data_IF_060618147401
#
_entry.id   IF_060618147401
#
_cell.length_a   1.000
_cell.length_b   1.000
_cell.length_c   1.000
_cell.angle_alpha   90.00
_cell.angle_beta   90.00
_cell.angle_gamma   90.00
#
_symmetry.space_group_name_H-M   'P 1'
#
loop_
_entity.id
_entity.type
_entity.pdbx_description
1 polymer ?
#
# COMPACT_ATOMS: atom_id res chain seq x y z
N UNK A 1 -12.56 -2.39 -4.08
CA UNK A 1 -11.61 -2.95 -3.22
C UNK A 1 -11.58 -2.71 -1.77
N UNK A 2 -11.70 -3.46 -0.73
CA UNK A 2 -11.28 -3.58 0.34
C UNK A 2 -10.37 -3.47 0.97
N UNK A 3 -9.22 -4.19 0.63
CA UNK A 3 -8.27 -4.67 0.62
C UNK A 3 -7.41 -5.44 -0.45
N UNK A 4 -6.21 -6.03 -0.19
CA UNK A 4 -4.97 -6.62 -1.04
C UNK A 4 -4.42 -7.27 -0.73
N UNK A 5 -4.44 -8.15 -0.84
CA UNK A 5 -3.47 -9.47 -0.48
C UNK A 5 -1.97 -9.40 -0.76
N UNK A 6 -0.80 -9.49 0.70
CA UNK A 6 0.20 -9.42 0.81
C UNK A 6 0.92 -10.57 1.66
N UNK A 7 1.98 -11.13 1.28
CA UNK A 7 2.46 -12.45 1.71
C UNK A 7 4.03 -12.25 1.54
N UNK A 8 4.48 -12.46 2.46
CA UNK A 8 5.70 -12.45 3.11
C UNK A 8 6.42 -13.81 4.16
N UNK A 9 6.98 -14.43 3.59
CA UNK A 9 8.05 -15.53 4.52
C UNK A 9 6.89 -16.48 4.61
N UNK A 10 5.78 -16.87 3.65
CA UNK A 10 4.34 -17.79 3.44
C UNK A 10 3.37 -17.50 4.91
N UNK A 11 3.58 -16.20 5.02
CA UNK A 11 2.38 -15.49 6.09
C UNK A 11 1.40 -14.46 5.14
N UNK A 12 0.04 -14.46 5.27
CA UNK A 12 -0.29 -14.09 4.43
C UNK A 12 -1.25 -12.67 4.96
N UNK A 13 -1.22 -11.39 4.60
CA UNK A 13 -1.43 -10.26 5.58
C UNK A 13 -2.83 -9.82 4.43
N UNK A 14 -3.59 -9.00 4.78
CA UNK A 14 -4.57 -8.03 4.34
C UNK A 14 -4.19 -6.64 4.25
N UNK A 15 -4.18 -5.91 3.23
CA UNK A 15 -3.67 -4.60 3.35
C UNK A 15 -5.01 -4.01 3.01
N UNK A 16 -4.86 -2.52 4.19
CA UNK A 16 -6.15 -1.40 3.38
C UNK A 16 -5.71 -0.23 4.72
N UNK A 17 -6.18 1.05 3.66
CA UNK A 17 -5.82 2.50 4.51
C UNK A 17 -7.67 2.83 4.61
N UNK A 18 -7.61 2.70 5.64
CA UNK A 18 -9.27 3.39 6.38
C UNK A 18 -9.13 4.68 6.04
N UNK A 19 -9.89 5.70 6.37
CA UNK A 19 -9.36 7.34 6.87
C UNK A 19 -8.74 7.24 7.86
N UNK A 20 -8.90 6.43 8.89
CA UNK A 20 -8.09 6.87 9.95
C UNK A 20 -6.40 6.21 9.88
N UNK A 21 -6.33 5.59 8.75
CA UNK A 21 -5.18 5.02 8.63
C UNK A 21 -4.50 5.98 7.63
N UNK A 22 -5.03 6.52 7.29
CA UNK A 22 -4.54 7.45 6.19
C UNK A 22 -3.60 8.88 6.73
N UNK A 23 -5.13 9.20 7.91
CA UNK A 23 -3.95 10.32 9.09
C UNK A 23 -3.66 9.93 9.67
N UNK A 24 -3.31 8.74 10.24
CA UNK A 24 -2.20 8.66 10.74
C UNK A 24 -0.82 8.55 9.87
N UNK A 25 -0.67 7.94 8.95
CA UNK A 25 0.38 7.93 8.06
C UNK A 25 0.49 9.67 7.45
N UNK A 26 -0.34 10.02 7.11
CA UNK A 26 -0.11 11.61 6.73
C UNK A 26 0.95 12.04 7.78
N UNK A 27 0.67 12.48 9.28
CA UNK A 27 1.53 12.52 10.44
C UNK A 27 3.29 11.56 10.45
N UNK A 28 3.22 10.36 9.78
CA UNK A 28 4.34 9.80 10.23
C UNK A 28 5.10 10.27 8.64
N UNK A 29 4.12 10.28 8.15
CA UNK A 29 5.49 10.76 6.79
C UNK A 29 5.43 12.46 6.47
N UNK A 30 4.46 13.20 7.43
CA UNK A 30 5.00 14.41 7.42
C UNK A 30 4.47 15.44 6.35
N UNK A 31 3.58 14.62 5.20
CA UNK A 31 3.33 14.88 4.06
C UNK A 31 2.27 13.91 3.48
N UNK A 32 1.58 14.77 2.25
CA UNK A 32 0.32 14.24 1.56
C UNK A 32 0.64 12.68 1.32
N UNK A 33 0.34 11.61 0.85
CA UNK A 33 0.81 10.28 0.32
C UNK A 33 1.07 10.39 -0.33
N UNK A 34 0.49 11.46 -1.60
CA UNK A 34 0.78 11.05 -2.88
C UNK A 34 2.51 12.28 -2.91
N UNK A 35 2.56 13.02 -2.36
CA UNK A 35 3.89 13.82 -2.19
C UNK A 35 5.02 12.69 -2.51
N UNK A 36 4.66 11.38 -1.64
CA UNK A 36 5.63 10.90 -1.44
C UNK A 36 6.81 10.25 -3.01
N UNK A 37 6.32 10.30 -4.23
CA UNK A 37 6.74 10.26 -5.49
C UNK A 37 7.01 11.82 -6.33
N UNK A 38 7.18 12.24 -5.37
CA UNK A 38 7.24 14.06 -6.24
C UNK A 38 6.87 14.30 -7.55
N UNK A 39 7.68 14.90 -8.40
CA UNK A 39 7.79 15.28 -9.90
C UNK A 39 7.17 13.82 -10.57
N UNK A 40 7.40 12.43 -9.96
CA UNK A 40 7.42 11.54 -10.86
C UNK A 40 8.68 11.16 -11.38
N UNK A 41 9.83 11.62 -11.20
CA UNK A 41 10.59 10.54 -11.33
C UNK A 41 11.60 10.29 -10.33
N UNK A 42 10.97 10.43 -9.24
CA UNK A 42 11.73 9.84 -8.15
C UNK A 42 11.19 8.52 -7.22
N UNK A 43 12.02 7.80 -6.85
CA UNK A 43 10.64 6.42 -6.27
C UNK A 43 10.82 7.25 -4.40
N UNK A 44 9.40 6.68 -3.91
CA UNK A 44 9.54 6.67 -2.71
C UNK A 44 10.88 5.91 -2.26
N UNK A 45 11.21 6.49 -0.68
CA UNK A 45 12.60 5.74 0.26
C UNK A 45 11.58 4.56 0.68
N UNK A 46 12.68 3.81 1.50
CA UNK A 46 12.22 2.75 1.97
C UNK A 46 11.96 2.72 3.52
N UNK A 47 12.41 4.05 3.93
CA UNK A 47 11.33 5.04 5.37
C UNK A 47 9.90 4.67 4.61
N UNK A 48 9.39 5.39 3.42
CA UNK A 48 8.20 5.95 3.45
C UNK A 48 7.50 4.25 2.48
N UNK A 49 8.32 3.91 2.31
CA UNK A 49 7.48 2.22 2.05
C UNK A 49 7.17 1.47 3.23
N UNK A 50 7.88 1.64 3.83
CA UNK A 50 7.83 1.06 5.59
C UNK A 50 6.24 1.04 6.61
N UNK A 51 6.45 2.68 6.02
CA UNK A 51 5.27 3.83 7.21
C UNK A 51 3.88 3.39 6.57
N UNK A 52 3.90 3.37 5.13
CA UNK A 52 2.69 2.93 4.09
C UNK A 52 2.53 1.19 4.30
N UNK A 53 3.25 0.17 4.44
CA UNK A 53 2.61 -1.18 4.94
C UNK A 53 2.56 -0.75 6.06
N UNK A 54 3.07 -0.49 6.96
CA UNK A 54 2.50 -0.58 8.33
C UNK A 54 1.23 0.40 8.92
N UNK A 55 0.95 1.09 7.92
CA UNK A 55 -0.82 1.93 8.45
C UNK A 55 -1.94 0.71 7.43
N UNK A 56 -0.80 -0.16 6.42
CA UNK A 56 -1.94 -0.28 6.04
C UNK A 56 -2.43 -2.13 6.36
N UNK A 57 -1.52 -2.07 7.12
CA UNK A 57 -1.34 -3.19 8.13
C UNK A 57 -2.43 -3.87 9.40
N UNK A 58 -2.69 -2.27 9.81
CA UNK A 58 -3.80 -2.29 11.42
C UNK A 58 -4.92 -2.75 10.81
N UNK A 59 -5.52 -2.60 10.01
CA UNK A 59 -7.12 -2.57 9.95
C UNK A 59 -7.41 -4.07 10.42
N UNK A 60 -6.44 -5.10 9.84
CA UNK A 60 -7.31 -6.28 9.73
C UNK A 60 -6.03 -6.99 10.42
N UNK A 61 -4.83 -6.58 10.58
CA UNK A 61 -3.37 -7.09 11.90
C UNK A 61 -3.46 -6.02 13.07
N UNK A 62 -4.39 -5.98 14.23
CA UNK A 62 -4.21 -5.24 14.61
C UNK A 62 -2.99 -4.89 15.66
N UNK A 63 -2.22 -4.09 15.81
CA UNK A 63 -1.27 -4.34 17.12
C UNK A 63 -0.11 -4.58 16.24
N UNK A 64 -0.03 -4.64 15.15
CA UNK A 64 1.60 -4.75 14.05
C UNK A 64 2.17 -3.73 14.06
N UNK A 65 3.44 -4.06 15.62
CA UNK A 65 4.47 -2.32 15.37
C UNK A 65 5.41 -2.08 14.62
N UNK A 66 5.65 -0.69 14.13
CA UNK A 66 6.30 -0.38 13.34
C UNK A 66 7.72 -1.66 12.87
N UNK A 67 8.50 -1.81 13.98
CA UNK A 67 9.39 -2.68 14.23
C UNK A 67 8.59 -3.94 13.50
N UNK A 68 7.76 -4.78 13.92
CA UNK A 68 7.01 -5.77 13.31
C UNK A 68 7.33 -5.69 11.97
N UNK A 69 6.64 -4.79 11.68
CA UNK A 69 6.44 -4.02 9.82
C UNK A 69 8.06 -4.06 9.26
N UNK A 70 9.06 -3.59 9.94
CA UNK A 70 10.23 -3.54 9.06
C UNK A 70 10.72 -5.29 9.13
N UNK A 71 10.25 -6.17 9.90
CA UNK A 71 10.92 -7.44 9.71
C UNK A 71 9.84 -8.26 8.69
N UNK A 72 8.60 -7.45 8.26
CA UNK A 72 8.41 -8.45 7.07
C UNK A 72 8.37 -7.75 5.90
N UNK A 73 8.95 -6.44 5.79
CA UNK A 73 9.16 -5.81 5.17
C UNK A 73 10.55 -6.98 3.83
N UNK A 74 11.52 -6.98 5.30
CA UNK A 74 12.64 -7.52 5.26
C UNK A 74 12.50 -8.97 4.36
N UNK A 75 11.17 -9.33 5.11
CA UNK A 75 11.13 -11.22 4.69
C UNK A 75 10.68 -11.12 3.44
N UNK A 76 9.88 -10.11 2.74
CA UNK A 76 9.08 -9.78 1.52
C UNK A 76 10.15 -9.61 0.45
N UNK A 77 11.27 -9.24 0.94
CA UNK A 77 12.39 -8.59 0.18
C UNK A 77 13.26 -10.05 0.12
N UNK A 78 13.42 -10.77 1.12
CA UNK A 78 13.90 -12.41 1.24
C UNK A 78 13.42 -12.91 0.21
N UNK A 79 12.06 -13.08 -0.54
CA UNK A 79 11.57 -13.81 -0.97
C UNK A 79 11.77 -13.66 -2.25
N UNK A 80 12.08 -12.63 -2.73
CA UNK A 80 12.81 -12.56 -4.28
C UNK A 80 12.45 -11.31 -4.32
N UNK A 81 12.01 -10.36 -4.05
CA UNK A 81 11.23 -9.28 -4.46
C UNK A 81 12.87 -7.93 -4.44
N UNK A 82 12.55 -6.68 -4.89
CA UNK A 82 13.34 -5.97 -5.07
C UNK A 82 12.51 -4.70 -4.60
N UNK A 83 13.38 -3.54 -3.65
CA UNK A 83 11.97 -2.70 -3.46
C UNK A 83 11.16 -1.45 -4.18
N UNK A 84 11.94 -1.73 -5.40
CA UNK A 84 10.98 -0.96 -6.31
C UNK A 84 9.70 -1.89 -6.86
N UNK A 85 9.78 -3.39 -6.79
CA UNK A 85 8.86 -3.95 -6.27
C UNK A 85 7.71 -3.90 -5.76
N UNK A 86 7.75 -2.56 -4.96
CA UNK A 86 6.85 -2.40 -3.93
C UNK A 86 6.22 -1.11 -4.60
N UNK A 87 6.42 -0.49 -5.65
CA UNK A 87 5.74 0.55 -5.57
C UNK A 87 4.33 0.46 -6.54
N UNK A 88 4.49 -0.45 -6.99
CA UNK A 88 2.40 -1.24 -7.38
C UNK A 88 2.00 -1.44 -6.11
N UNK A 89 2.43 -1.94 -5.27
CA UNK A 89 1.83 -2.60 -4.33
C UNK A 89 1.28 -1.41 -3.49
N UNK A 90 2.23 -0.08 -2.98
CA UNK A 90 1.98 0.98 -2.81
C UNK A 90 0.45 1.90 -3.55
N UNK A 91 0.50 1.68 -4.92
CA UNK A 91 -0.47 2.68 -5.60
C UNK A 91 -2.20 1.43 -5.60
N UNK A 92 -1.65 0.06 -5.00
CA UNK A 92 -3.16 -0.52 -4.68
C UNK A 92 -3.51 -0.34 -3.57
N UNK A 93 -2.29 -0.10 -1.96
CA UNK A 93 -3.10 0.28 -1.10
C UNK A 93 -3.78 1.62 -1.20
N UNK A 94 -3.21 2.68 -2.32
CA UNK A 94 -3.80 3.84 -2.15
C UNK A 94 -5.03 3.84 -2.77
N UNK A 95 -5.37 2.66 -3.58
CA UNK A 95 -6.97 2.56 -3.85
C UNK A 95 -7.74 1.92 -3.21
N UNK A 96 -7.12 1.16 -2.10
CA UNK A 96 -8.21 0.99 -0.84
C UNK A 96 -8.82 2.32 -0.35
N UNK A 97 -7.86 2.69 0.28
CA UNK A 97 -7.88 4.38 1.04
C UNK A 97 -8.73 5.62 0.43
N UNK A 98 -9.11 5.13 -1.39
CA UNK A 98 -9.32 6.07 -1.89
C UNK A 98 -8.43 7.53 -2.35
N UNK A 99 -6.92 7.23 -2.33
CA UNK A 99 -6.23 7.89 -2.52
C UNK A 99 -6.19 8.40 -3.99
N UNK A 100 -6.25 7.52 -4.51
CA UNK A 100 -6.24 7.45 -5.90
C UNK A 100 -7.72 6.60 -6.79
N UNK A 101 -8.01 6.42 -8.20
CA UNK A 101 -9.09 5.88 -8.53
C UNK A 101 -8.90 4.53 -8.99
N UNK A 102 -9.98 3.39 -8.57
CA UNK A 102 -9.75 2.00 -8.74
C UNK A 102 -9.07 2.20 -10.51
N UNK A 103 -8.33 1.01 -10.95
CA UNK A 103 -8.20 0.87 -12.17
C UNK A 103 -9.39 0.92 -13.27
N UNK A 104 -8.83 1.59 -14.20
CA UNK A 104 -9.93 1.85 -14.79
C UNK A 104 -10.77 0.92 -15.76
N UNK A 105 -9.99 -0.40 -16.05
CA UNK A 105 -10.03 -1.78 -16.63
C UNK A 105 -11.50 -2.08 -16.34
N UNK A 106 -11.38 -2.04 -14.77
CA UNK A 106 -12.25 -2.71 -13.94
C UNK A 106 -13.59 -1.83 -13.62
N UNK A 107 -13.64 -0.93 -14.05
CA UNK A 107 -14.67 0.09 -14.24
C UNK A 107 -15.88 -0.18 -15.72
N UNK A 108 -14.70 0.44 -16.71
CA UNK A 108 -15.38 0.26 -18.20
C UNK A 108 -15.65 -1.03 -18.39
N UNK A 109 -14.67 -1.92 -18.60
CA UNK A 109 -15.11 -3.51 -18.43
C UNK A 109 -16.41 -3.83 -18.15
N UNK A 110 -16.88 -3.26 -16.92
CA UNK A 110 -18.05 -3.81 -16.25
C UNK A 110 -18.94 -2.85 -17.01
N UNK A 111 -18.89 -1.76 -17.45
CA UNK A 111 -19.86 -0.78 -18.78
C UNK A 111 -19.78 -1.46 -19.51
N UNK A 112 -18.03 -1.64 -20.11
CA UNK A 112 -18.18 -2.17 -21.03
C UNK A 112 -18.82 -3.11 -21.28
N UNK A 113 -18.73 -2.93 -20.70
CA UNK A 113 -18.64 -3.23 -20.83
C UNK A 113 -19.30 -3.26 -20.83
N UNK A 114 -19.36 -2.92 -20.79
CA UNK A 114 -20.08 -2.86 -20.50
C UNK A 114 -20.33 -2.33 -20.93
N UNK A 115 -20.71 -2.48 -21.31
CA UNK A 115 -20.62 -2.12 -21.15
C UNK A 115 -21.50 -2.49 -21.24
N UNK A 116 -21.19 -2.53 -21.31
CA UNK A 116 -21.29 -2.27 -21.29
C UNK A 116 -21.59 -1.86 -21.39
#
# INVERSE_FOLDING_TARGET
MLYIDFEADRKAYKLRLTTRDVVALEKRLGCNPLSIFGTGETIPSVTQMVAILHASLQTYQHGITYENTLDIFDNWLADGHTVTDFIPTILDIYRTGGIIAPEKRNVSEAAEDEKN
#
